data_IF_457955804013
#
_entry.id   IF_457955804013
#
_cell.length_a   1.000
_cell.length_b   1.000
_cell.length_c   1.000
_cell.angle_alpha   90.00
_cell.angle_beta   90.00
_cell.angle_gamma   90.00
#
_symmetry.space_group_name_H-M   'P 1'
#
loop_
_entity.id
_entity.type
_entity.pdbx_description
1 polymer ?
#
# COMPACT_ATOMS: atom_id res chain seq x y z
N UNK A 1 2.56 19.57 -2.85
CA UNK A 1 1.88 19.70 -4.21
C UNK A 1 1.42 18.70 -5.16
N UNK A 2 2.44 18.35 -5.48
CA UNK A 2 2.04 17.11 -6.76
C UNK A 2 1.20 16.28 -6.19
N UNK A 3 1.00 15.38 -5.26
CA UNK A 3 0.46 14.77 -4.92
C UNK A 3 -1.10 14.83 -4.20
N UNK A 4 -1.13 16.31 -3.40
CA UNK A 4 -2.23 17.21 -3.38
C UNK A 4 -3.07 17.36 -5.04
N UNK A 5 -2.46 18.32 -5.84
CA UNK A 5 -2.99 18.11 -6.93
C UNK A 5 -3.33 17.13 -7.90
N UNK A 6 -2.78 16.02 -8.10
CA UNK A 6 -2.97 15.25 -9.20
C UNK A 6 -4.02 14.15 -8.48
N UNK A 7 -3.59 13.48 -7.35
CA UNK A 7 -3.94 12.56 -6.50
C UNK A 7 -5.17 12.80 -5.53
N UNK A 8 -5.39 14.16 -5.10
CA UNK A 8 -6.60 14.26 -3.98
C UNK A 8 -6.53 14.20 -2.56
N UNK A 9 -5.03 13.91 -2.50
CA UNK A 9 -4.55 13.89 -0.96
C UNK A 9 -4.54 14.69 -0.38
N UNK A 10 -4.56 14.46 1.33
CA UNK A 10 -4.23 16.23 1.90
C UNK A 10 -3.00 16.17 2.15
N UNK A 11 -2.92 17.56 2.46
CA UNK A 11 -1.28 18.31 2.46
C UNK A 11 -0.68 16.96 3.54
N UNK A 12 -1.56 16.72 4.86
CA UNK A 12 -0.87 15.93 5.52
C UNK A 12 -0.30 14.66 4.72
N UNK A 13 -1.17 13.76 4.11
CA UNK A 13 -0.96 12.75 3.76
C UNK A 13 0.50 12.77 2.42
N UNK A 14 0.05 14.05 1.74
CA UNK A 14 1.04 13.98 0.65
C UNK A 14 2.54 14.32 1.43
N UNK A 15 2.58 14.98 2.97
CA UNK A 15 4.14 15.22 3.17
C UNK A 15 4.47 14.06 3.85
N UNK A 16 3.41 12.94 4.40
CA UNK A 16 4.08 12.10 4.89
C UNK A 16 4.79 10.78 3.89
N UNK A 17 4.00 10.52 2.23
CA UNK A 17 4.40 9.53 1.32
C UNK A 17 5.32 10.16 0.88
N UNK A 18 5.53 11.63 0.76
CA UNK A 18 6.83 12.63 0.04
C UNK A 18 7.72 12.42 1.51
N UNK A 19 8.11 11.77 2.57
CA UNK A 19 9.25 12.13 3.28
C UNK A 19 10.43 11.45 2.91
N UNK A 20 10.09 10.25 2.09
CA UNK A 20 11.44 9.69 1.32
C UNK A 20 10.92 9.77 0.20
N UNK A 21 12.07 9.44 -1.01
CA UNK A 21 11.95 9.23 -2.33
C UNK A 21 11.38 7.77 -2.60
N UNK A 22 11.69 6.76 -1.71
CA UNK A 22 11.44 5.14 -1.94
C UNK A 22 9.99 5.07 -1.34
N UNK A 23 9.61 5.60 -0.58
CA UNK A 23 8.22 5.74 0.11
C UNK A 23 7.51 6.51 -1.23
N UNK A 24 7.64 7.92 -2.48
CA UNK A 24 6.83 8.32 -2.79
C UNK A 24 6.90 7.28 -3.98
N UNK A 25 8.09 6.56 -3.96
CA UNK A 25 8.05 5.78 -5.63
C UNK A 25 7.05 4.52 -5.33
N UNK A 26 7.16 3.88 -3.99
CA UNK A 26 6.23 2.51 -3.62
C UNK A 26 5.04 3.18 -3.59
N UNK A 27 4.68 3.92 -3.29
CA UNK A 27 3.18 4.51 -3.29
C UNK A 27 2.98 5.23 -4.78
N UNK A 28 3.58 5.51 -5.74
CA UNK A 28 3.07 6.05 -6.98
C UNK A 28 3.00 4.93 -7.65
N UNK A 29 4.19 3.81 -7.51
CA UNK A 29 3.59 2.23 -7.71
C UNK A 29 2.53 1.27 -7.41
N UNK A 30 2.09 1.55 -6.33
CA UNK A 30 0.83 0.76 -5.50
C UNK A 30 -0.57 1.64 -6.36
N UNK A 31 -0.47 3.18 -6.18
CA UNK A 31 -1.79 3.67 -6.94
C UNK A 31 -1.69 3.37 -8.27
N UNK A 32 -0.55 3.41 -9.17
CA UNK A 32 -1.04 2.73 -10.53
C UNK A 32 -1.36 1.45 -10.83
N UNK A 33 -1.05 0.84 -9.66
CA UNK A 33 -1.51 -0.67 -10.28
C UNK A 33 -3.00 -0.68 -10.03
N UNK A 34 -3.55 -0.37 -8.62
CA UNK A 34 -4.74 -0.06 -8.06
C UNK A 34 -6.05 1.05 -8.73
N UNK A 35 -4.98 2.13 -9.52
CA UNK A 35 -6.07 3.21 -9.83
C UNK A 35 -6.80 3.68 -8.56
N UNK A 36 -6.25 3.79 -7.38
CA UNK A 36 -6.88 4.52 -6.30
C UNK A 36 -6.05 5.19 -5.32
N UNK A 37 -5.47 6.38 -5.80
CA UNK A 37 -4.85 7.04 -4.73
C UNK A 37 -4.62 7.42 -3.34
N UNK A 38 -5.98 7.54 -2.92
CA UNK A 38 -6.58 7.44 -1.65
C UNK A 38 -6.59 6.10 -0.83
N UNK A 39 -6.85 4.81 -1.26
CA UNK A 39 -6.82 3.97 -1.08
C UNK A 39 -5.31 3.34 -0.96
N UNK A 40 -4.68 3.31 -1.84
CA UNK A 40 -3.09 3.48 -1.81
C UNK A 40 -2.75 4.05 -0.85
N UNK A 41 -2.79 5.51 -0.73
CA UNK A 41 -2.33 6.14 0.17
C UNK A 41 -2.39 5.82 1.86
N UNK A 42 -3.68 5.24 2.16
CA UNK A 42 -4.21 4.95 3.50
C UNK A 42 -3.46 3.77 3.73
N UNK A 43 -3.60 2.45 2.67
CA UNK A 43 -3.17 1.63 2.88
C UNK A 43 -1.30 1.45 3.16
N UNK A 44 -0.45 2.50 2.59
CA UNK A 44 0.65 2.32 3.00
C UNK A 44 1.32 3.45 4.19
N UNK A 45 0.53 4.38 4.74
CA UNK A 45 0.93 4.68 5.69
C UNK A 45 0.54 4.15 7.08
N UNK A 46 -0.78 3.11 6.89
CA UNK A 46 -1.72 2.50 7.78
C UNK A 46 -1.04 1.15 8.15
N UNK A 47 -1.31 0.37 7.38
CA UNK A 47 -0.89 -0.73 7.65
C UNK A 47 0.16 -1.60 7.11
N UNK A 48 0.86 -0.92 6.15
CA UNK A 48 2.59 -0.96 5.64
C UNK A 48 3.17 -0.21 6.69
N UNK A 49 2.71 0.56 7.27
CA UNK A 49 3.82 1.90 7.89
C UNK A 49 3.50 1.20 9.86
N UNK A 50 2.51 0.40 9.60
CA UNK A 50 2.61 -0.79 10.94
C UNK A 50 3.39 -1.25 10.95
N UNK A 51 3.38 -2.18 10.03
CA UNK A 51 4.23 -3.55 9.65
C UNK A 51 6.05 -3.14 9.92
N UNK A 52 5.96 -1.95 8.97
CA UNK A 52 7.87 -1.41 8.84
C UNK A 52 7.86 -1.07 10.32
N UNK A 53 7.43 -0.49 11.03
CA UNK A 53 7.42 0.24 12.44
C UNK A 53 7.27 -0.70 13.46
N UNK A 54 6.75 -2.06 12.94
CA UNK A 54 6.72 -3.28 14.10
C UNK A 54 8.39 -3.73 13.73
N UNK A 55 8.66 -4.02 12.90
CA UNK A 55 9.51 -4.94 12.41
C UNK A 55 11.03 -4.40 12.22
N UNK A 56 11.14 -2.78 12.71
CA UNK A 56 11.66 -1.54 12.41
C UNK A 56 12.90 -1.50 10.81
N UNK A 57 12.45 -1.60 9.91
CA UNK A 57 12.26 -2.03 8.62
C UNK A 57 11.76 -0.95 8.08
N UNK A 58 12.79 -0.69 6.71
CA UNK A 58 12.77 0.70 5.84
C UNK A 58 11.86 0.49 5.03
N UNK A 59 11.29 1.32 3.94
CA UNK A 59 9.91 1.02 3.26
C UNK A 59 10.73 -0.02 2.16
N UNK A 60 12.30 0.15 1.42
CA UNK A 60 13.23 -0.89 0.76
C UNK A 60 13.28 -2.06 1.41
N UNK A 61 12.67 -2.24 2.42
CA UNK A 61 13.13 -3.46 3.18
C UNK A 61 11.31 -4.52 3.02
N UNK A 62 10.59 -3.90 3.06
CA UNK A 62 9.31 -4.39 3.12
C UNK A 62 9.27 -5.53 2.50
N UNK A 63 8.71 -6.67 3.33
CA UNK A 63 8.31 -7.68 2.96
C UNK A 63 7.18 -8.36 1.68
N UNK A 64 6.32 -7.17 1.85
CA UNK A 64 5.16 -6.78 1.05
C UNK A 64 6.05 -5.72 -0.25
N UNK A 65 5.67 -6.18 -1.66
CA UNK A 65 6.22 -5.51 -2.66
C UNK A 65 5.15 -4.46 -3.15
N UNK A 66 5.37 -3.27 -3.70
CA UNK A 66 4.52 -2.80 -4.06
C UNK A 66 3.38 -2.79 -5.21
N UNK A 67 4.16 -3.67 -5.56
CA UNK A 67 2.78 -5.01 -6.80
C UNK A 67 2.15 -5.42 -5.99
N UNK A 68 2.83 -6.30 -5.18
CA UNK A 68 1.57 -7.68 -4.20
C UNK A 68 0.23 -6.51 -3.42
N UNK A 69 1.25 -5.47 -3.05
CA UNK A 69 -0.43 -4.62 -2.12
C UNK A 69 -1.26 -4.10 -3.89
N UNK A 70 -0.72 -3.60 -4.62
CA UNK A 70 -0.92 -2.73 -5.39
C UNK A 70 -2.18 -3.85 -5.91
N UNK A 71 -1.64 -5.04 -6.28
CA UNK A 71 -2.70 -5.94 -6.73
C UNK A 71 -3.92 -6.45 -5.74
N UNK A 72 -3.49 -6.55 -4.45
CA UNK A 72 -4.68 -6.61 -3.55
C UNK A 72 -5.33 -5.75 -3.13
N UNK A 73 -5.09 -3.97 -3.10
CA UNK A 73 -5.76 -3.05 -3.14
C UNK A 73 -6.92 -3.23 -4.48
N UNK A 74 -6.32 -3.74 -6.07
CA UNK A 74 -7.36 -3.93 -7.10
C UNK A 74 -8.72 -4.96 -6.44
N UNK A 75 -8.25 -6.23 -5.76
CA UNK A 75 -8.83 -7.11 -5.26
C UNK A 75 -10.16 -6.08 -4.19
N UNK A 76 -9.67 -5.21 -3.71
CA UNK A 76 -10.72 -4.56 -3.00
C UNK A 76 -11.57 -3.96 -3.82
N UNK A 77 -11.00 -2.90 -4.55
CA UNK A 77 -11.65 -2.44 -5.82
C UNK A 77 -13.02 -3.09 -6.45
N UNK A 78 -12.39 -4.33 -6.97
CA UNK A 78 -13.20 -5.08 -7.60
C UNK A 78 -14.23 -5.64 -6.68
N UNK A 79 -14.70 -5.77 -5.65
CA UNK A 79 -15.29 -6.38 -4.56
C UNK A 79 -14.95 -8.01 -4.31
N UNK A 80 -13.38 -8.36 -4.95
CA UNK A 80 -13.49 -9.84 -4.85
C UNK A 80 -12.93 -9.83 -3.35
N UNK A 81 -12.60 -9.06 -2.78
CA UNK A 81 -12.65 -9.24 -1.41
C UNK A 81 -12.88 -7.93 -0.30
N UNK A 82 -13.33 -7.96 0.81
CA UNK A 82 -13.59 -7.24 1.47
C UNK A 82 -12.31 -6.09 2.32
N UNK A 83 -12.38 -5.45 2.53
CA UNK A 83 -11.63 -4.32 3.83
C UNK A 83 -10.97 -5.39 4.90
N UNK A 84 -12.30 -6.48 5.21
CA UNK A 84 -11.77 -7.28 6.59
C UNK A 84 -10.85 -8.06 5.97
N UNK A 85 -11.05 -8.98 4.61
CA UNK A 85 -10.51 -10.04 4.20
C UNK A 85 -8.76 -9.80 3.52
N UNK A 86 -9.19 -8.07 2.69
CA UNK A 86 -7.66 -7.77 2.89
C UNK A 86 -6.76 -7.69 3.73
N UNK A 87 -7.17 -7.37 5.04
CA UNK A 87 -5.90 -7.40 6.11
C UNK A 87 -5.46 -8.63 6.68
N UNK A 88 -6.32 -9.84 6.61
CA UNK A 88 -5.72 -11.32 6.54
C UNK A 88 -5.18 -11.50 5.10
N UNK A 89 -5.36 -11.50 4.45
CA UNK A 89 -4.67 -11.08 3.06
C UNK A 89 -2.99 -10.42 3.59
N UNK A 90 -3.18 -9.65 3.36
CA UNK A 90 -1.77 -8.78 3.54
C UNK A 90 -1.04 -9.20 4.88
N UNK A 91 -1.34 -9.86 5.87
CA UNK A 91 -0.60 -10.60 6.59
C UNK A 91 0.13 -11.93 6.17
N UNK A 92 -0.44 -12.46 5.56
CA UNK A 92 -0.22 -13.66 5.06
C UNK A 92 0.70 -13.38 3.89
N UNK A 93 0.61 -12.14 3.08
CA UNK A 93 1.60 -12.08 2.02
C UNK A 93 2.99 -10.80 2.56
N UNK A 94 2.70 -10.82 3.53
CA UNK A 94 4.06 -10.69 4.51
C UNK A 94 4.25 -11.41 5.64
N UNK A 95 3.90 -12.81 5.10
CA UNK A 95 4.84 -13.60 5.74
C UNK A 95 5.44 -14.63 4.87
N UNK A 96 5.23 -13.95 3.36
CA UNK A 96 5.71 -15.01 2.51
C UNK A 96 5.40 -16.07 1.91
N UNK A 97 3.65 -15.95 1.73
CA UNK A 97 2.73 -16.71 1.57
C UNK A 97 2.52 -16.79 -0.18
N UNK A 98 2.92 -14.86 -0.90
CA UNK A 98 2.38 -15.26 -1.83
C UNK A 98 2.11 -13.75 -2.54
N UNK A 99 1.38 -13.80 -3.50
CA UNK A 99 0.23 -12.66 -4.05
C UNK A 99 -0.78 -12.76 -3.45
N UNK A 100 -2.00 -11.86 -3.52
CA UNK A 100 -3.59 -11.85 -3.01
C UNK A 100 -3.70 -12.69 -3.70
N UNK A 101 -3.53 -13.26 -5.14
CA UNK A 101 -4.25 -13.81 -5.91
C UNK A 101 -3.97 -15.00 -5.62
N UNK A 102 -3.28 -16.20 -5.05
CA UNK A 102 -2.60 -17.08 -4.55
C UNK A 102 -3.00 -17.54 -3.21
N UNK A 103 -3.78 -16.29 -1.93
CA UNK A 103 -3.97 -16.55 -1.04
C UNK A 103 -5.44 -16.77 -0.73
N UNK A 104 -6.18 -16.04 -1.53
CA UNK A 104 -7.80 -16.03 -1.69
C UNK A 104 -7.77 -17.24 -2.28
#
# INVERSE_FOLDING_TARGET
ERFESQYGLSAYDASVLSASREMADYFEKVQGICGDAKLAANWVMVELGSLLNKDGLEIEQSPVSAEQLGGMILRIKDNTISGKLAKMVFEAMANGEGSADQII
#
